data_IF_594387876994
#
_entry.id   IF_594387876994
#
_cell.length_a   1.000
_cell.length_b   1.000
_cell.length_c   1.000
_cell.angle_alpha   90.00
_cell.angle_beta   90.00
_cell.angle_gamma   90.00
#
_symmetry.space_group_name_H-M   'P 1'
#
loop_
_entity.id
_entity.type
_entity.pdbx_description
1 polymer ?
#
# COMPACT_ATOMS: atom_id res chain seq x y z
N UNK A 1 -15.64 -5.72 2.28
CA UNK A 1 -14.76 -4.75 1.95
C UNK A 1 -16.33 -3.57 1.54
N UNK A 2 -16.06 -2.73 2.16
CA UNK A 2 -16.71 -1.42 2.71
C UNK A 2 -16.66 -0.81 0.70
N UNK A 3 -17.85 0.17 0.88
CA UNK A 3 -17.35 0.98 -0.86
C UNK A 3 -16.20 1.93 -0.68
N UNK A 4 -16.17 2.79 0.18
CA UNK A 4 -14.67 3.58 0.21
C UNK A 4 -13.05 2.65 0.19
N UNK A 5 -13.02 1.61 1.21
CA UNK A 5 -12.12 -0.06 0.30
C UNK A 5 -12.58 0.10 -1.04
N UNK A 6 -13.70 0.17 -1.18
CA UNK A 6 -13.66 -0.53 -3.11
C UNK A 6 -12.93 0.28 -3.92
N UNK A 7 -13.44 1.41 -3.61
CA UNK A 7 -13.13 2.97 -4.48
C UNK A 7 -11.57 3.48 -4.27
N UNK A 8 -10.38 2.94 -3.02
CA UNK A 8 -9.88 2.79 -3.22
C UNK A 8 -8.45 1.73 -3.83
N UNK A 9 -9.50 1.14 -3.28
CA UNK A 9 -8.58 -0.45 -4.48
C UNK A 9 -8.56 0.14 -5.67
N UNK A 10 -9.70 0.64 -6.23
CA UNK A 10 -9.78 0.75 -7.90
C UNK A 10 -9.05 1.56 -8.10
N UNK A 11 -8.82 2.37 -7.37
CA UNK A 11 -7.89 3.34 -8.15
C UNK A 11 -6.58 3.53 -7.56
N UNK A 12 -5.95 2.90 -6.46
CA UNK A 12 -4.62 2.81 -6.51
C UNK A 12 -4.24 0.79 -7.54
N UNK A 13 -5.08 0.10 -7.71
CA UNK A 13 -4.80 -0.56 -9.16
C UNK A 13 -4.86 -0.07 -10.35
N UNK A 14 -5.54 0.47 -10.63
CA UNK A 14 -5.57 1.30 -11.91
C UNK A 14 -4.49 2.84 -11.97
N UNK A 15 -3.72 2.94 -10.99
CA UNK A 15 -2.51 3.63 -10.76
C UNK A 15 -1.07 3.17 -11.03
N UNK A 16 -0.78 1.81 -10.30
CA UNK A 16 0.21 0.86 -10.44
C UNK A 16 0.77 0.59 -11.52
N UNK A 17 1.87 0.02 -11.82
CA UNK A 17 2.48 -0.68 -13.07
C UNK A 17 1.85 -1.80 -12.96
N UNK A 18 2.07 -2.89 -13.77
CA UNK A 18 1.56 -4.14 -13.94
C UNK A 18 2.98 -4.84 -13.64
N UNK A 19 4.23 -4.77 -13.65
CA UNK A 19 5.13 -5.11 -13.06
C UNK A 19 6.07 -4.37 -11.05
N UNK A 20 4.88 -4.00 -10.78
CA UNK A 20 5.60 -3.30 -9.74
C UNK A 20 6.10 -4.31 -8.93
N UNK A 21 6.95 -3.95 -8.11
CA UNK A 21 8.04 -4.68 -7.36
C UNK A 21 7.13 -4.81 -5.59
N UNK A 22 7.61 -5.64 -4.79
CA UNK A 22 6.94 -5.72 -3.12
C UNK A 22 7.74 -4.89 -2.76
N UNK A 23 9.01 -4.28 -2.89
CA UNK A 23 8.98 -3.17 -2.24
C UNK A 23 8.76 -1.73 -2.17
N UNK A 24 8.61 -1.36 -3.89
CA UNK A 24 7.83 -0.21 -4.00
C UNK A 24 6.37 -0.60 -3.57
N UNK A 25 5.65 -1.50 -3.69
CA UNK A 25 4.07 -1.44 -3.02
C UNK A 25 4.43 -1.36 -1.59
N UNK A 26 5.16 -1.62 -0.49
CA UNK A 26 5.63 -2.01 0.54
C UNK A 26 5.36 -0.51 1.16
N UNK A 27 6.48 0.58 0.54
CA UNK A 27 6.99 1.57 0.43
C UNK A 27 5.40 2.33 0.43
N UNK A 28 4.84 2.37 -1.04
CA UNK A 28 3.18 3.06 -1.10
C UNK A 28 2.45 2.78 0.13
N UNK A 29 2.37 1.39 0.41
CA UNK A 29 1.85 1.17 1.66
C UNK A 29 1.88 1.60 2.94
N UNK A 30 3.27 1.92 3.48
CA UNK A 30 3.65 2.82 4.33
C UNK A 30 3.49 4.37 4.33
N UNK A 31 3.77 4.65 3.16
CA UNK A 31 3.45 6.29 3.28
C UNK A 31 1.76 6.37 3.41
N UNK A 32 0.68 5.47 2.57
CA UNK A 32 -0.27 5.87 2.71
C UNK A 32 -1.15 5.44 4.16
N UNK A 33 -0.25 4.95 5.25
CA UNK A 33 -0.28 4.30 6.45
C UNK A 33 -0.14 5.41 7.70
N UNK A 34 1.00 6.47 6.80
CA UNK A 34 1.81 7.73 7.92
C UNK A 34 0.36 9.44 7.43
N UNK A 35 0.73 8.98 5.77
CA UNK A 35 -0.17 9.91 5.29
C UNK A 35 -1.28 10.27 4.10
N UNK A 36 -1.63 10.65 3.68
CA UNK A 36 -2.94 10.69 3.08
C UNK A 36 -2.86 12.22 1.71
N UNK A 37 -2.22 12.58 2.62
CA UNK A 37 -1.68 14.01 1.05
C UNK A 37 -1.32 14.26 -0.17
N UNK A 38 -0.61 12.63 -0.36
CA UNK A 38 -0.13 12.09 -1.83
C UNK A 38 -1.37 11.43 -2.84
N UNK A 39 -2.66 11.42 -2.19
CA UNK A 39 -4.08 10.51 -2.51
C UNK A 39 -4.57 11.98 -3.14
N UNK A 40 -5.50 11.96 -4.34
CA UNK A 40 -6.59 12.89 -4.62
C UNK A 40 -7.42 13.76 -3.71
N UNK A 41 -8.25 14.90 -3.75
CA UNK A 41 -9.15 15.01 -2.83
C UNK A 41 -10.34 14.36 -2.12
N UNK A 42 -10.39 13.97 -3.24
CA UNK A 42 -11.53 12.69 -2.78
C UNK A 42 -11.53 11.74 -2.16
N UNK A 43 -10.35 11.54 -1.51
CA UNK A 43 -10.10 10.39 -0.87
C UNK A 43 -9.65 10.92 0.60
N UNK A 44 -9.13 12.36 0.59
CA UNK A 44 -8.85 13.22 2.19
C UNK A 44 -10.27 13.13 3.29
N UNK A 45 -11.46 12.70 2.47
CA UNK A 45 -12.28 13.24 2.94
C UNK A 45 -12.69 11.40 3.47
N UNK A 46 -11.81 10.39 3.04
CA UNK A 46 -12.49 9.11 3.29
C UNK A 46 -11.64 8.18 4.62
N UNK A 47 -12.67 8.48 5.62
CA UNK A 47 -11.46 7.22 6.90
C UNK A 47 -11.51 6.13 5.94
N UNK A 48 -9.78 5.96 5.90
CA UNK A 48 -8.99 4.67 5.33
C UNK A 48 -8.68 4.56 6.39
N UNK A 49 -8.81 3.38 7.64
CA UNK A 49 -7.99 2.93 8.78
C UNK A 49 -7.02 2.03 8.36
N UNK A 50 -6.25 1.14 9.08
CA UNK A 50 -5.17 0.29 8.70
C UNK A 50 -5.87 -1.02 8.55
N UNK A 51 -6.89 -1.43 8.70
CA UNK A 51 -7.81 -2.58 8.10
C UNK A 51 -7.75 -2.52 6.76
N UNK A 52 -8.71 -1.75 6.34
CA UNK A 52 -9.35 -1.38 4.71
C UNK A 52 -7.12 -1.56 4.30
N UNK A 53 -6.90 -0.21 4.78
CA UNK A 53 -5.45 -0.10 4.12
C UNK A 53 -5.10 -1.70 3.89
N UNK A 54 -4.32 -2.43 4.88
CA UNK A 54 -4.05 -3.75 4.82
C UNK A 54 -5.14 -4.85 3.62
N UNK A 55 -6.82 -4.80 3.86
CA UNK A 55 -7.29 -5.62 2.70
C UNK A 55 -6.95 -4.86 1.13
N UNK A 56 -6.55 -3.57 0.98
CA UNK A 56 -6.80 -2.98 -0.10
C UNK A 56 -5.07 -3.73 -0.63
N UNK A 57 -4.42 -3.56 0.07
CA UNK A 57 -2.70 -4.28 -0.54
C UNK A 57 -2.52 -5.63 -0.66
N UNK A 58 -3.30 -6.14 0.39
CA UNK A 58 -3.32 -7.76 0.23
C UNK A 58 -3.82 -8.02 -1.52
N UNK A 59 -5.03 -7.25 -1.59
CA UNK A 59 -5.89 -7.45 -2.93
C UNK A 59 -4.85 -7.59 -4.43
N UNK A 60 -4.55 -5.92 -3.71
CA UNK A 60 -3.17 -5.51 -4.86
C UNK A 60 -1.98 -6.70 -5.23
N UNK A 61 -1.47 -6.98 -3.88
CA UNK A 61 -0.07 -8.32 -3.88
C UNK A 61 -0.57 -9.13 -4.59
N UNK A 62 -1.81 -9.78 -4.54
CA UNK A 62 -2.54 -10.86 -5.31
C UNK A 62 -2.96 -10.45 -6.93
N UNK A 63 -3.29 -9.77 -7.27
CA UNK A 63 -3.37 -9.28 -8.70
C UNK A 63 -2.72 -9.32 -9.39
N UNK A 64 -1.06 -8.14 -8.42
CA UNK A 64 -0.09 -8.00 -9.35
C UNK A 64 1.11 -9.16 -9.63
N UNK A 65 0.20 -10.28 -8.60
CA UNK A 65 1.10 -12.06 -8.68
C UNK A 65 3.05 -11.38 -7.94
N UNK A 66 2.53 -10.29 -7.06
CA UNK A 66 3.67 -10.26 -6.05
C UNK A 66 3.76 -11.72 -5.53
N UNK A 67 5.70 -12.03 -5.04
CA UNK A 67 5.90 -13.13 -4.19
C UNK A 67 4.82 -13.37 -3.11
N UNK A 68 4.31 -14.65 -2.86
CA UNK A 68 4.16 -14.55 -1.77
C UNK A 68 4.28 -14.29 -0.34
N UNK A 69 6.06 -14.85 -0.63
CA UNK A 69 7.08 -14.63 0.48
C UNK A 69 8.44 -14.05 -0.23
N UNK A 70 7.89 -12.70 -0.15
CA UNK A 70 9.42 -11.97 -0.81
C UNK A 70 10.37 -11.42 0.28
N UNK A 71 11.38 -12.29 -0.04
CA UNK A 71 12.81 -12.25 0.55
C UNK A 71 13.05 -10.98 1.47
N UNK A 72 12.74 -9.88 0.84
CA UNK A 72 12.99 -8.27 1.70
C UNK A 72 11.43 -8.32 2.53
N UNK A 73 10.61 -9.24 2.55
CA UNK A 73 9.67 -8.93 3.78
C UNK A 73 10.14 -9.09 5.07
N UNK A 74 11.31 -9.61 5.06
CA UNK A 74 12.33 -9.55 6.75
C UNK A 74 12.70 -8.05 6.98
N UNK A 75 12.86 -7.11 6.12
CA UNK A 75 12.96 -5.68 6.36
C UNK A 75 11.98 -4.88 7.12
N UNK A 76 11.09 -5.34 6.81
CA UNK A 76 9.80 -4.81 7.44
C UNK A 76 8.75 -5.96 8.57
N UNK A 77 9.49 -7.01 8.86
CA UNK A 77 9.17 -8.10 9.94
C UNK A 77 7.70 -9.15 9.54
N UNK A 78 7.66 -8.99 8.15
CA UNK A 78 6.50 -9.98 7.65
C UNK A 78 6.71 -10.93 7.02
N UNK A 79 8.21 -11.39 7.43
CA UNK A 79 8.32 -12.68 6.16
C UNK A 79 7.66 -14.10 6.78
N UNK A 80 6.92 -14.15 8.13
CA UNK A 80 6.32 -15.26 8.43
C UNK A 80 4.68 -15.31 7.84
N UNK A 81 4.18 -13.64 6.70
CA UNK A 81 3.25 -13.91 6.79
C UNK A 81 3.39 -13.92 4.81
N UNK A 82 2.39 -14.70 4.40
CA UNK A 82 1.81 -14.30 2.63
C UNK A 82 1.81 -12.88 2.22
N UNK A 83 2.32 -12.73 1.40
CA UNK A 83 1.90 -10.94 0.83
C UNK A 83 0.40 -11.05 0.50
N UNK A 84 -0.04 -12.08 0.13
CA UNK A 84 -1.64 -11.94 -0.29
C UNK A 84 -2.49 -11.81 1.16
N UNK A 85 -2.18 -12.21 2.09
CA UNK A 85 -2.97 -12.07 3.27
C UNK A 85 -3.05 -10.97 3.97
N UNK A 86 -4.21 -10.01 4.63
CA UNK A 86 -4.21 -8.90 5.71
C UNK A 86 -2.97 -9.05 6.62
N UNK A 87 -2.62 -9.59 7.56
CA UNK A 87 -1.70 -9.76 8.54
C UNK A 87 -0.72 -9.40 7.93
N UNK A 88 -0.20 -9.65 6.57
CA UNK A 88 1.10 -9.55 6.32
C UNK A 88 1.18 -7.86 6.40
N UNK A 89 0.23 -7.01 5.40
CA UNK A 89 0.75 -5.53 5.66
C UNK A 89 0.19 -4.67 6.46
N UNK A 90 -0.55 -5.51 7.70
CA UNK A 90 -0.63 -4.88 9.33
C UNK A 90 0.57 -5.01 9.51
N UNK A 91 1.88 -6.05 9.67
CA UNK A 91 2.94 -5.83 9.98
C UNK A 91 3.79 -5.28 9.08
N UNK A 92 4.01 -4.71 8.23
CA UNK A 92 4.39 -4.07 6.89
C UNK A 92 4.07 -2.36 7.71
N UNK A 93 3.00 -1.99 8.31
CA UNK A 93 2.48 -0.82 8.80
C UNK A 93 2.73 -0.66 10.01
N UNK A 94 2.86 -1.78 10.80
CA UNK A 94 3.55 -1.69 12.28
C UNK A 94 5.23 -1.62 12.01
N UNK A 95 5.82 -1.67 11.08
CA UNK A 95 7.28 -2.13 11.04
C UNK A 95 7.68 -0.04 11.24
N UNK A 96 6.85 0.81 10.83
CA UNK A 96 6.87 2.36 10.97
C UNK A 96 7.30 2.80 12.63
N UNK A 97 6.36 2.08 13.10
CA UNK A 97 6.58 2.03 14.52
C UNK A 97 7.72 1.29 15.80
N UNK A 98 7.89 -0.23 15.06
CA UNK A 98 8.66 -1.02 15.93
C UNK A 98 9.89 -1.13 14.99
N UNK A 99 10.62 -0.50 13.95
CA UNK A 99 11.64 -0.70 13.38
C UNK A 99 12.33 0.27 12.69
N UNK A 100 11.41 1.51 13.37
CA UNK A 100 11.91 3.30 12.22
C UNK A 100 11.71 2.73 10.53
N UNK A 101 10.78 2.32 10.57
CA UNK A 101 10.90 2.34 8.94
C UNK A 101 10.39 3.05 8.64
N UNK A 102 10.72 4.70 8.02
CA UNK A 102 10.31 5.19 7.09
C UNK A 102 10.19 5.35 5.88
N UNK A 103 8.80 6.19 4.99
CA UNK A 103 8.35 5.42 3.96
C UNK A 103 9.04 6.60 3.22
N UNK A 104 9.80 6.72 1.88
CA UNK A 104 10.36 7.29 0.72
C UNK A 104 9.06 7.89 0.11
N UNK A 105 8.36 9.30 1.02
CA UNK A 105 7.24 9.91 0.18
C UNK A 105 7.80 10.27 -1.07
N UNK A 106 8.38 10.41 -1.51
CA UNK A 106 8.80 10.70 -3.01
C UNK A 106 8.25 9.73 -4.09
N UNK A 107 9.09 9.13 -3.48
CA UNK A 107 9.07 7.39 -4.55
C UNK A 107 7.52 7.27 -4.54
N UNK A 108 6.48 7.60 -3.96
CA UNK A 108 5.05 7.15 -3.55
C UNK A 108 4.51 7.79 -4.26
N UNK A 109 5.06 9.32 -4.67
CA UNK A 109 4.54 10.32 -4.82
C UNK A 109 4.27 9.94 -6.93
N UNK A 110 5.03 9.60 -7.44
CA UNK A 110 5.28 9.07 -8.64
C UNK A 110 4.01 8.71 -9.48
N UNK A 111 3.39 7.89 -8.56
CA UNK A 111 2.13 6.76 -9.16
C UNK A 111 1.06 8.10 -9.40
N UNK A 112 1.04 9.27 -8.62
CA UNK A 112 -0.02 10.07 -8.76
C UNK A 112 0.27 11.29 -9.48
N UNK A 113 1.60 11.39 -9.74
CA UNK A 113 2.00 12.62 -10.47
C UNK A 113 1.61 13.03 -11.85
N UNK A 114 0.38 12.48 -12.49
CA UNK A 114 0.04 12.65 -13.90
C UNK A 114 -1.09 12.58 -14.27
N UNK A 115 -1.98 12.58 -13.34
CA UNK A 115 -4.00 12.58 -13.54
C UNK A 115 -4.30 13.64 -12.84
N UNK A 116 -3.98 15.39 -13.33
CA UNK A 116 -4.50 16.31 -13.07
C UNK A 116 -4.40 16.81 -14.58
N UNK A 117 -5.76 16.27 -15.26
CA UNK A 117 -5.64 16.33 -16.84
C UNK A 117 -7.60 17.45 -15.82
N UNK A 118 -7.60 18.53 -16.63
CA UNK A 118 -8.79 19.70 -15.83
C UNK A 118 -9.89 19.45 -16.58
#
# INVERSE_FOLDING_TARGET
MDNNTKYLFSYLNECLPSNIEYRELSNLCLTLFCTSSILPERFKLISINKENLAIVFSKIAKERRIPSYPAIASFYGAAFHDSHNVGHWLEVMASVLKLAREPNIRDAEKWFSTKTSP
#
